data_IF_536636363075
#
_entry.id   IF_536636363075
#
_cell.length_a   1.000
_cell.length_b   1.000
_cell.length_c   1.000
_cell.angle_alpha   90.00
_cell.angle_beta   90.00
_cell.angle_gamma   90.00
#
_symmetry.space_group_name_H-M   'P 1'
#
loop_
_entity.id
_entity.type
_entity.pdbx_description
1 polymer ?
#
# COMPACT_ATOMS: atom_id res chain seq x y z
N UNK A 1 -12.80 35.46 -3.03
CA UNK A 1 -13.20 34.21 -2.46
C UNK A 1 -11.75 33.63 -2.61
N UNK A 2 -10.82 33.37 -1.63
CA UNK A 2 -9.95 32.76 -1.68
C UNK A 2 -10.07 31.16 -1.76
N UNK A 3 -9.43 30.80 -3.47
CA UNK A 3 -9.76 29.10 -3.31
C UNK A 3 -8.59 28.63 -2.83
N UNK A 4 -9.32 27.74 -1.90
CA UNK A 4 -8.70 26.66 -0.85
C UNK A 4 -7.52 26.03 -1.76
N UNK A 5 -6.30 26.09 -1.50
CA UNK A 5 -5.46 24.83 -2.20
C UNK A 5 -5.37 23.84 -2.07
N UNK A 6 -6.80 22.85 -2.65
CA UNK A 6 -6.53 21.32 -2.55
C UNK A 6 -5.74 20.30 -3.04
N UNK A 7 -4.41 20.76 -3.24
CA UNK A 7 -3.38 20.38 -3.77
C UNK A 7 -2.72 19.47 -2.99
N UNK A 8 -2.47 19.80 -1.41
CA UNK A 8 -2.25 19.02 -0.29
C UNK A 8 -3.46 17.99 0.17
N UNK A 9 -4.60 17.76 -0.06
CA UNK A 9 -5.27 16.87 0.32
C UNK A 9 -4.87 15.92 -1.04
N UNK A 10 -5.10 16.19 -2.34
CA UNK A 10 -5.02 15.46 -3.42
C UNK A 10 -3.48 14.54 -3.16
N UNK A 11 -2.54 15.25 -2.75
CA UNK A 11 -1.00 14.78 -2.54
C UNK A 11 -1.55 13.37 -1.50
N UNK A 12 -2.02 13.95 -0.18
CA UNK A 12 -2.11 12.81 0.68
C UNK A 12 -2.85 11.48 0.17
N UNK A 13 -4.37 11.96 -0.53
CA UNK A 13 -5.24 10.58 -0.92
C UNK A 13 -4.04 9.91 -1.73
N UNK A 14 -3.46 10.43 -2.95
CA UNK A 14 -2.17 9.74 -3.80
C UNK A 14 -1.72 8.98 -3.04
N UNK A 15 -0.96 9.66 -1.72
CA UNK A 15 0.12 8.72 -1.35
C UNK A 15 -0.10 7.77 -0.19
N UNK A 16 -1.45 8.06 0.08
CA UNK A 16 -1.91 6.57 0.77
C UNK A 16 -2.44 5.55 -0.13
N UNK A 17 -2.84 5.96 -1.24
CA UNK A 17 -3.35 4.50 -2.37
C UNK A 17 -1.72 4.13 -2.67
N UNK A 18 -0.44 4.90 -2.93
CA UNK A 18 0.70 4.76 -3.33
C UNK A 18 1.19 3.57 -2.03
N UNK A 19 1.09 3.48 -0.93
CA UNK A 19 1.23 2.92 0.50
C UNK A 19 0.43 1.56 0.55
N UNK A 20 -0.95 1.91 0.21
CA UNK A 20 -1.54 0.45 -0.48
C UNK A 20 -1.19 -0.37 -0.93
N UNK A 21 -1.11 -0.31 -2.45
CA UNK A 21 -0.65 -0.75 -3.65
C UNK A 21 0.47 -1.53 -3.16
N UNK A 22 1.65 -0.65 -2.24
CA UNK A 22 3.14 -1.51 -2.01
C UNK A 22 2.77 -2.75 -1.37
N UNK A 23 1.73 -2.22 -0.02
CA UNK A 23 1.20 -3.55 0.68
C UNK A 23 0.42 -5.13 -0.17
N UNK A 24 -0.24 -4.68 -0.99
CA UNK A 24 -0.48 -5.24 -1.75
C UNK A 24 0.27 -6.22 -2.75
N UNK A 25 0.91 -5.32 -3.43
CA UNK A 25 2.35 -5.37 -4.59
C UNK A 25 3.57 -6.76 -3.34
N UNK A 26 3.52 -6.12 -2.00
CA UNK A 26 4.75 -6.81 -1.58
C UNK A 26 4.13 -8.09 -0.94
N UNK A 27 2.10 -8.27 -0.70
CA UNK A 27 1.41 -9.44 -0.25
C UNK A 27 1.44 -10.53 -1.29
N UNK A 28 1.51 -9.97 -2.19
CA UNK A 28 1.25 -10.85 -3.92
C UNK A 28 2.58 -11.86 -4.10
N UNK A 29 3.67 -10.68 -3.81
CA UNK A 29 5.00 -11.20 -4.28
C UNK A 29 5.40 -12.09 -3.14
N UNK A 30 5.18 -11.87 -1.53
CA UNK A 30 4.92 -13.16 -0.75
C UNK A 30 3.96 -14.18 -1.08
N UNK A 31 3.00 -14.22 -1.67
CA UNK A 31 2.11 -15.70 -2.41
C UNK A 31 3.37 -15.74 -3.34
N UNK A 32 3.70 -15.57 -4.00
CA UNK A 32 4.22 -15.51 -5.32
C UNK A 32 5.52 -16.52 -4.89
N UNK A 33 6.10 -16.10 -4.18
CA UNK A 33 7.58 -16.69 -3.92
C UNK A 33 7.77 -16.53 -2.47
N UNK A 34 7.23 -17.83 -1.71
CA UNK A 34 7.54 -17.64 0.07
C UNK A 34 8.81 -17.56 0.82
N UNK A 35 9.60 -18.72 -0.42
CA UNK A 35 11.08 -18.84 0.70
C UNK A 35 11.63 -17.36 0.48
N UNK A 36 11.86 -16.64 -0.68
CA UNK A 36 12.66 -15.26 -0.65
C UNK A 36 11.83 -14.37 -0.27
N UNK A 37 10.64 -13.98 -0.31
CA UNK A 37 9.94 -12.83 0.25
C UNK A 37 10.13 -12.75 1.09
N UNK A 38 9.64 -14.10 2.21
CA UNK A 38 9.20 -14.19 3.21
C UNK A 38 10.54 -13.63 4.29
N UNK A 39 12.25 -14.14 3.63
CA UNK A 39 13.05 -13.60 4.78
C UNK A 39 13.58 -11.76 4.46
N UNK A 40 13.16 -11.63 3.01
CA UNK A 40 13.91 -10.20 2.98
C UNK A 40 12.29 -9.40 3.75
N UNK A 41 11.11 -9.42 3.35
CA UNK A 41 10.20 -8.73 4.65
C UNK A 41 10.62 -9.03 6.41
N UNK A 42 11.17 -10.23 6.42
CA UNK A 42 11.25 -10.49 7.62
C UNK A 42 12.13 -9.60 7.93
N UNK A 43 13.58 -8.97 7.44
CA UNK A 43 14.35 -8.09 7.40
C UNK A 43 13.75 -6.60 7.13
N UNK A 44 13.35 -6.52 6.42
CA UNK A 44 12.56 -5.26 6.66
C UNK A 44 11.92 -4.72 7.40
N UNK A 45 11.00 -5.77 7.79
CA UNK A 45 10.68 -5.54 9.37
C UNK A 45 10.86 -5.67 11.11
N UNK A 46 12.31 -6.31 10.91
CA UNK A 46 12.97 -6.04 12.10
C UNK A 46 13.23 -5.28 12.87
N UNK A 47 12.84 -4.04 12.67
CA UNK A 47 12.97 -2.95 13.26
C UNK A 47 11.65 -2.44 14.11
N UNK A 48 10.73 -2.76 13.89
CA UNK A 48 9.37 -2.55 14.72
C UNK A 48 9.08 -3.60 15.81
N UNK A 49 8.71 -3.20 16.79
CA UNK A 49 8.86 -3.76 18.34
C UNK A 49 7.92 -5.03 17.83
N UNK A 50 7.80 -5.77 18.44
CA UNK A 50 6.64 -7.10 18.26
C UNK A 50 6.97 -7.54 16.66
N UNK A 51 7.61 -7.08 15.99
CA UNK A 51 7.62 -8.09 15.00
C UNK A 51 7.55 -9.64 14.56
N UNK A 52 8.18 -9.79 15.63
CA UNK A 52 8.40 -11.57 15.61
C UNK A 52 6.89 -11.92 15.75
N UNK A 53 6.03 -11.56 16.54
CA UNK A 53 4.30 -12.03 16.76
C UNK A 53 3.59 -11.98 15.64
N UNK A 54 3.90 -10.92 14.23
CA UNK A 54 3.26 -10.69 13.08
C UNK A 54 4.24 -11.63 11.82
N UNK A 55 5.33 -11.61 12.03
CA UNK A 55 6.32 -12.59 11.08
C UNK A 55 6.73 -11.32 10.02
N UNK A 56 6.53 -12.46 8.67
CA UNK A 56 7.25 -11.27 7.29
C UNK A 56 6.23 -10.07 7.42
N UNK A 57 4.61 -10.05 7.96
CA UNK A 57 3.67 -9.39 7.61
C UNK A 57 4.30 -7.88 8.19
N UNK A 58 5.05 -7.67 9.06
CA UNK A 58 5.90 -6.68 9.46
C UNK A 58 7.07 -5.59 8.31
N UNK A 59 7.03 -6.62 7.82
CA UNK A 59 7.77 -6.41 6.44
C UNK A 59 6.92 -6.04 5.55
N UNK A 60 5.84 -6.01 5.40
CA UNK A 60 4.90 -5.86 4.40
C UNK A 60 4.24 -4.25 5.04
N UNK A 61 4.21 -4.19 6.27
CA UNK A 61 3.72 -2.48 6.56
C UNK A 61 5.04 -1.78 6.72
N UNK A 62 6.33 -2.40 6.34
CA UNK A 62 7.17 -1.18 6.34
C UNK A 62 7.48 -0.69 4.80
N UNK A 63 7.06 -1.82 3.90
CA UNK A 63 7.54 -1.57 2.60
C UNK A 63 6.20 -0.66 2.32
N UNK A 64 4.91 -0.61 2.60
CA UNK A 64 4.00 0.12 2.75
C UNK A 64 4.30 1.43 3.14
N UNK A 65 4.61 1.52 4.53
CA UNK A 65 4.53 2.95 4.97
C UNK A 65 6.15 3.74 4.55
N UNK A 66 6.96 3.15 3.63
CA UNK A 66 8.61 3.24 3.00
C UNK A 66 7.58 4.11 1.43
N UNK A 67 6.67 3.29 1.01
CA UNK A 67 6.25 3.87 -0.46
C UNK A 67 5.30 4.73 -0.13
N UNK A 68 4.50 4.54 1.12
CA UNK A 68 3.79 6.00 1.53
C UNK A 68 4.46 7.62 1.70
N UNK A 69 5.36 7.00 2.72
CA UNK A 69 6.86 8.45 3.18
C UNK A 69 7.37 8.83 1.93
N UNK A 70 7.70 8.27 1.15
CA UNK A 70 8.60 8.71 -0.51
C UNK A 70 7.93 9.39 -1.19
N UNK A 71 6.18 9.08 -1.46
CA UNK A 71 5.73 9.49 -2.46
C UNK A 71 5.02 10.53 -1.79
N UNK A 72 4.49 10.50 -0.95
CA UNK A 72 3.81 11.96 -0.04
C UNK A 72 4.85 13.03 -0.41
N UNK A 73 6.14 12.55 0.38
CA UNK A 73 7.39 13.74 -0.20
C UNK A 73 6.81 14.45 -1.57
N UNK A 74 6.97 13.53 -2.53
CA UNK A 74 7.34 13.55 -3.90
C UNK A 74 6.05 14.59 -4.03
N UNK A 75 4.74 14.17 -3.72
CA UNK A 75 3.45 14.66 -4.37
C UNK A 75 3.27 16.02 -3.50
N UNK A 76 3.51 15.86 -2.28
CA UNK A 76 3.76 17.11 -1.62
C UNK A 76 3.97 17.97 -2.25
N UNK A 77 5.65 18.05 -2.61
CA UNK A 77 6.16 19.05 -3.05
C UNK A 77 5.73 19.76 -4.46
N UNK A 78 4.85 18.88 -5.77
CA UNK A 78 4.85 18.66 -6.93
C UNK A 78 3.84 19.12 -6.64
N UNK A 79 2.07 19.15 -5.90
CA UNK A 79 1.13 19.29 -6.10
C UNK A 79 0.77 20.44 -4.95
N UNK A 80 1.40 21.18 -3.96
CA UNK A 80 1.30 21.94 -2.82
C UNK A 80 0.42 23.52 -3.57
N UNK A 81 1.08 23.69 -4.54
CA UNK A 81 0.60 24.68 -5.25
C UNK A 81 -0.15 24.28 -6.75
N UNK A 82 -0.70 23.84 -6.85
CA UNK A 82 -1.71 23.44 -7.71
C UNK A 82 -3.17 23.16 -7.39
N UNK A 83 -3.72 24.15 -7.60
CA UNK A 83 -5.57 23.99 -7.42
C UNK A 83 -6.30 22.74 -8.43
N UNK A 84 -7.01 21.66 -7.79
CA UNK A 84 -7.72 20.74 -8.26
C UNK A 84 -9.24 20.57 -7.53
N UNK A 85 -9.67 19.94 -8.34
CA UNK A 85 -11.54 19.75 -8.58
C UNK A 85 -11.10 18.57 -7.58
N UNK A 86 -11.04 18.48 -5.86
CA UNK A 86 -10.87 17.43 -5.15
C UNK A 86 -12.20 16.08 -4.93
N UNK A 87 -13.02 17.20 -5.86
CA UNK A 87 -14.50 15.64 -5.94
C UNK A 87 -13.78 14.36 -6.91
N UNK A 88 -13.03 14.82 -8.14
CA UNK A 88 -12.36 14.17 -9.17
C UNK A 88 -11.48 13.10 -8.53
N UNK A 89 -10.73 14.19 -7.57
CA UNK A 89 -9.60 12.95 -6.84
C UNK A 89 -10.40 11.67 -5.74
N UNK A 90 -10.99 12.99 -4.95
CA UNK A 90 -11.68 11.70 -3.97
C UNK A 90 -12.08 10.53 -4.65
N UNK A 91 -13.28 10.66 -5.82
CA UNK A 91 -13.70 9.91 -6.56
C UNK A 91 -12.78 8.58 -7.40
N UNK A 92 -11.45 8.96 -7.48
CA UNK A 92 -9.85 8.35 -7.84
C UNK A 92 -9.81 7.52 -6.81
N UNK A 93 -9.80 8.61 -5.64
CA UNK A 93 -8.87 7.33 -4.36
C UNK A 93 -9.88 6.38 -4.08
N UNK A 94 -11.46 6.75 -3.79
CA UNK A 94 -12.34 5.65 -3.76
C UNK A 94 -11.87 4.71 -4.27
N UNK A 95 -12.62 4.92 -5.79
CA UNK A 95 -12.44 3.35 -6.79
C UNK A 95 -10.95 2.88 -6.44
N UNK A 96 -10.00 3.47 -6.35
CA UNK A 96 -8.69 2.88 -6.26
C UNK A 96 -8.42 1.94 -5.20
N UNK A 97 -8.76 2.51 -3.65
CA UNK A 97 -8.74 2.04 -2.47
C UNK A 97 -9.95 0.85 -2.46
N UNK A 98 -11.33 0.60 -2.81
CA UNK A 98 -11.83 -0.57 -3.00
C UNK A 98 -11.27 -1.72 -3.98
N UNK A 99 -10.59 -1.40 -5.27
CA UNK A 99 -9.82 -1.83 -5.94
C UNK A 99 -8.48 -2.53 -5.32
N UNK A 100 -7.82 -2.07 -4.38
CA UNK A 100 -6.72 -2.41 -3.78
C UNK A 100 -7.36 -3.53 -2.86
N UNK A 101 -8.98 -3.28 -1.85
CA UNK A 101 -9.75 -3.51 -1.00
C UNK A 101 -9.68 -5.05 -1.79
N UNK A 102 -10.15 -5.63 -2.71
CA UNK A 102 -11.19 -6.39 -3.82
C UNK A 102 -9.78 -7.26 -4.03
N UNK A 103 -8.55 -6.80 -4.33
CA UNK A 103 -7.38 -7.11 -4.49
C UNK A 103 -6.54 -8.06 -3.52
N UNK A 104 -7.22 -7.51 -2.24
CA UNK A 104 -6.10 -7.80 -0.57
C UNK A 104 -7.40 -9.45 -0.57
N UNK A 105 -8.76 -9.25 -1.04
CA UNK A 105 -9.49 -10.42 -0.67
C UNK A 105 -9.08 -11.95 -1.26
N UNK A 106 -9.16 -12.97 -0.06
CA UNK A 106 -8.54 -14.24 -0.12
C UNK A 106 -9.20 -15.01 -1.93
N UNK A 107 -10.64 -14.57 -1.66
CA UNK A 107 -10.94 -15.31 -3.02
C UNK A 107 -11.19 -14.53 -4.18
N UNK A 108 -10.20 -13.77 -4.56
CA UNK A 108 -9.08 -12.75 -5.49
C UNK A 108 -8.02 -13.88 -5.63
N UNK A 109 -7.11 -13.22 -4.64
CA UNK A 109 -5.63 -13.63 -4.80
C UNK A 109 -6.35 -15.21 -5.14
N UNK A 110 -6.80 -16.38 -4.37
CA UNK A 110 -7.07 -17.40 -5.12
C UNK A 110 -7.61 -17.77 -6.57
N UNK A 111 -8.33 -16.75 -6.97
CA UNK A 111 -9.00 -16.73 -8.33
C UNK A 111 -7.55 -16.62 -9.36
N UNK A 112 -6.50 -15.70 -8.91
CA UNK A 112 -5.73 -15.25 -10.12
C UNK A 112 -4.42 -16.70 -9.53
N UNK A 113 -4.09 -17.11 -8.15
CA UNK A 113 -2.93 -18.02 -7.35
C UNK A 113 -3.62 -19.13 -7.90
N UNK A 114 -4.49 -19.69 -7.69
CA UNK A 114 -5.42 -21.09 -7.41
C UNK A 114 -5.55 -20.84 -5.66
N UNK A 115 -5.86 -21.85 -5.44
CA UNK A 115 -5.99 -22.51 -4.00
C UNK A 115 -4.75 -22.69 -2.87
N UNK A 116 -4.21 -21.70 -2.74
CA UNK A 116 -2.55 -21.57 -2.37
C UNK A 116 -2.97 -23.37 -1.25
N UNK A 117 -2.03 -24.24 -1.65
CA UNK A 117 -1.87 -25.97 -1.07
C UNK A 117 -1.60 -24.99 0.49
N UNK A 118 -1.86 -25.27 1.41
CA UNK A 118 -1.92 -25.22 2.72
C UNK A 118 -0.31 -24.87 3.16
N UNK A 119 -0.57 -23.52 3.94
CA UNK A 119 0.67 -23.29 4.83
C UNK A 119 1.44 -24.25 5.52
N UNK A 120 2.41 -24.99 6.23
CA UNK A 120 2.45 -26.16 6.53
C UNK A 120 2.49 -25.08 7.66
N UNK A 121 1.81 -25.62 9.47
CA UNK A 121 1.63 -25.07 10.43
C UNK A 121 2.95 -24.80 11.45
#
# INVERSE_FOLDING_TARGET
MKVRQFGEIGAVLASVWIGMTAILVSHMWSVANPLVANQVLLRLGSWIPGWWGIGPYAGKETVGLIGWLLSWGILHFLLRKREFQLQKWMFGFLCGFLLVVILLWPPVIHFFFGWLPNLPG
#
